data_IF_225538887263
#
_entry.id   IF_225538887263
#
_cell.length_a   1.000
_cell.length_b   1.000
_cell.length_c   1.000
_cell.angle_alpha   90.00
_cell.angle_beta   90.00
_cell.angle_gamma   90.00
#
_symmetry.space_group_name_H-M   'P 1'
#
loop_
_entity.id
_entity.type
_entity.pdbx_description
1 polymer ?
#
# COMPACT_ATOMS: atom_id res chain seq x y z
N UNK A 1 4.90 15.04 15.15
CA UNK A 1 4.54 15.26 13.19
C UNK A 1 4.90 16.79 12.51
N UNK A 2 4.91 17.40 13.54
CA UNK A 2 5.67 18.95 12.84
C UNK A 2 7.34 18.91 13.17
N UNK A 3 7.56 17.69 13.37
CA UNK A 3 9.49 17.28 14.37
C UNK A 3 9.99 17.14 12.37
N UNK A 4 11.64 17.72 12.42
CA UNK A 4 12.12 17.50 11.33
C UNK A 4 12.61 15.67 11.25
N UNK A 5 12.93 15.66 12.21
CA UNK A 5 13.74 13.97 12.28
C UNK A 5 12.21 12.95 11.89
N UNK A 6 12.82 12.16 10.60
CA UNK A 6 11.77 11.07 9.84
C UNK A 6 11.64 10.16 11.22
N UNK A 7 12.96 9.83 11.99
CA UNK A 7 12.04 8.63 13.24
C UNK A 7 11.02 9.16 13.86
N UNK A 8 11.16 10.37 14.55
CA UNK A 8 9.98 11.37 15.10
C UNK A 8 8.86 11.00 14.64
N UNK A 9 8.56 11.61 13.38
CA UNK A 9 7.82 11.52 12.88
C UNK A 9 7.12 10.36 12.14
N UNK A 10 8.01 9.05 12.23
CA UNK A 10 7.46 7.48 11.76
C UNK A 10 6.99 7.00 13.31
N UNK A 11 7.09 7.20 14.32
CA UNK A 11 7.31 6.61 15.56
C UNK A 11 5.52 7.37 16.06
N UNK A 12 5.54 9.06 15.84
CA UNK A 12 4.24 9.77 15.71
C UNK A 12 3.23 8.90 15.12
N UNK A 13 3.12 8.95 13.62
CA UNK A 13 3.02 7.68 13.28
C UNK A 13 2.12 6.37 13.55
N UNK A 14 2.95 5.75 14.10
CA UNK A 14 2.03 4.79 14.53
C UNK A 14 1.45 4.88 15.45
N UNK A 15 2.27 5.51 16.86
CA UNK A 15 1.18 6.12 18.17
C UNK A 15 -0.41 6.17 17.72
N UNK A 16 -0.30 7.18 16.56
CA UNK A 16 -1.30 7.36 16.49
C UNK A 16 -2.66 6.25 16.31
N UNK A 17 -2.13 5.60 15.10
CA UNK A 17 -2.90 4.39 14.99
C UNK A 17 -3.26 3.53 16.08
N UNK A 18 -2.57 4.06 17.01
CA UNK A 18 -2.57 2.85 18.86
C UNK A 18 -3.38 4.00 19.46
N UNK A 19 -3.49 4.76 19.36
CA UNK A 19 -4.31 5.94 20.17
C UNK A 19 -5.92 5.94 19.73
N UNK A 20 -6.04 5.65 18.24
CA UNK A 20 -7.31 5.85 17.44
C UNK A 20 -8.04 4.25 18.45
N UNK A 21 -7.61 3.26 18.38
CA UNK A 21 -8.06 2.00 19.05
C UNK A 21 -8.47 2.15 20.54
N UNK A 22 -7.63 3.31 21.19
CA UNK A 22 -8.49 3.88 22.69
C UNK A 22 -9.40 4.77 22.55
N UNK A 23 -9.25 5.81 21.97
CA UNK A 23 -9.98 7.10 21.73
C UNK A 23 -10.15 7.84 20.31
N UNK A 24 -11.06 7.07 19.47
CA UNK A 24 -11.51 7.47 18.38
C UNK A 24 -11.84 8.87 18.00
N UNK A 25 -12.45 9.23 19.27
CA UNK A 25 -13.14 10.61 18.72
C UNK A 25 -12.21 11.76 19.07
N UNK A 26 -11.38 11.27 20.44
CA UNK A 26 -10.32 12.53 20.66
C UNK A 26 -8.80 12.48 19.50
N UNK A 27 -8.60 11.62 18.76
CA UNK A 27 -8.08 11.42 17.24
C UNK A 27 -8.18 12.25 16.11
N UNK A 28 -9.38 12.29 15.92
CA UNK A 28 -10.51 12.72 15.03
C UNK A 28 -10.63 14.58 15.64
N UNK A 29 -10.65 14.84 16.69
CA UNK A 29 -11.42 16.24 17.16
C UNK A 29 -9.52 16.53 17.16
N UNK A 30 -8.51 16.39 17.47
CA UNK A 30 -7.07 16.80 17.48
C UNK A 30 -6.45 16.96 16.27
N UNK A 31 -7.46 16.07 15.11
CA UNK A 31 -6.70 16.21 13.42
C UNK A 31 -6.02 15.83 12.82
N UNK A 32 -5.39 14.66 14.03
CA UNK A 32 -4.62 13.59 13.71
C UNK A 32 -4.28 12.83 12.26
N UNK A 33 -5.59 12.50 11.95
CA UNK A 33 -5.68 11.76 11.06
C UNK A 33 -5.25 12.74 9.23
N UNK A 34 -5.42 14.52 9.94
CA UNK A 34 -5.00 14.94 8.80
C UNK A 34 -3.51 15.13 8.66
N UNK A 35 -2.79 15.16 10.00
CA UNK A 35 -1.54 15.18 9.81
C UNK A 35 -0.79 13.82 9.45
N UNK A 36 -1.59 12.66 9.68
CA UNK A 36 -0.72 11.52 8.89
C UNK A 36 -0.98 11.67 7.30
N UNK A 37 -2.15 12.48 6.80
CA UNK A 37 -2.68 12.44 5.66
C UNK A 37 -1.48 13.31 4.74
N UNK A 38 -0.97 14.12 5.51
CA UNK A 38 0.54 15.32 5.35
C UNK A 38 1.32 14.51 5.39
N UNK A 39 1.61 13.49 6.46
CA UNK A 39 3.04 12.43 5.81
C UNK A 39 3.14 11.64 5.03
N UNK A 40 1.78 11.60 4.30
CA UNK A 40 1.67 10.43 2.95
C UNK A 40 2.52 11.02 1.86
N UNK A 41 2.98 12.60 2.00
CA UNK A 41 3.50 13.82 1.18
C UNK A 41 4.97 14.02 1.56
N UNK A 42 5.40 13.30 2.87
CA UNK A 42 6.92 13.71 3.21
C UNK A 42 7.57 13.11 2.21
N UNK A 43 9.19 13.65 2.35
CA UNK A 43 10.14 13.34 1.43
C UNK A 43 10.78 11.98 2.04
N UNK A 44 10.52 11.33 3.00
CA UNK A 44 11.44 10.02 3.72
C UNK A 44 10.43 8.89 3.28
N UNK A 45 10.89 7.96 2.72
CA UNK A 45 9.86 6.34 2.57
C UNK A 45 9.56 6.25 3.66
N UNK A 46 10.29 5.76 4.82
CA UNK A 46 10.19 5.02 6.00
C UNK A 46 8.67 6.11 6.50
N UNK A 47 8.88 7.69 6.66
CA UNK A 47 7.74 8.08 7.21
C UNK A 47 6.48 8.35 6.48
N UNK A 48 6.61 7.93 5.10
CA UNK A 48 5.34 7.43 4.00
C UNK A 48 4.97 6.06 4.40
N UNK A 49 5.41 5.53 4.43
CA UNK A 49 4.86 4.05 4.60
C UNK A 49 4.27 3.35 6.00
N UNK A 50 4.93 4.33 6.96
CA UNK A 50 4.66 4.30 8.39
C UNK A 50 3.01 4.99 8.60
N UNK A 51 3.03 6.14 7.84
CA UNK A 51 1.81 7.07 7.35
C UNK A 51 0.42 5.75 7.24
N UNK A 52 1.05 5.54 5.85
CA UNK A 52 0.32 4.80 5.44
C UNK A 52 -0.38 3.52 5.88
N UNK A 53 0.65 2.65 6.65
CA UNK A 53 0.12 1.70 7.82
C UNK A 53 -0.64 2.19 8.84
N UNK A 54 -0.36 3.34 9.22
CA UNK A 54 -1.33 4.07 10.31
C UNK A 54 -3.03 4.33 9.87
N UNK A 55 -2.69 5.10 8.56
CA UNK A 55 -4.15 5.63 7.94
C UNK A 55 -5.00 4.29 7.99
N UNK A 56 -4.20 3.24 7.30
CA UNK A 56 -4.63 1.36 6.65
C UNK A 56 -5.46 1.13 7.60
N UNK A 57 -4.70 1.22 9.20
CA UNK A 57 -5.40 0.39 10.31
C UNK A 57 -6.19 1.40 10.84
N UNK A 58 -6.89 2.18 11.08
CA UNK A 58 -7.58 3.48 11.39
C UNK A 58 -8.73 3.30 10.08
N UNK A 59 -8.47 3.27 8.73
CA UNK A 59 -9.58 2.92 8.19
C UNK A 59 -10.30 1.86 7.94
N UNK A 60 -9.46 0.56 8.42
CA UNK A 60 -10.00 -0.96 8.90
C UNK A 60 -11.03 -1.10 9.75
N UNK A 61 -10.19 -0.46 11.14
CA UNK A 61 -11.43 -0.06 12.23
C UNK A 61 -12.79 0.63 12.07
N UNK A 62 -12.44 1.70 11.48
CA UNK A 62 -13.87 2.63 11.22
C UNK A 62 -14.57 2.42 10.33
N UNK A 63 -14.35 1.74 9.53
CA UNK A 63 -14.95 1.51 7.96
C UNK A 63 -15.03 2.42 7.17
N UNK A 64 -14.19 3.72 7.00
CA UNK A 64 -13.84 4.42 6.43
C UNK A 64 -12.25 4.97 5.82
N UNK A 65 -12.60 5.16 4.72
CA UNK A 65 -10.74 5.03 3.89
C UNK A 65 -10.64 6.64 3.94
N UNK A 66 -9.32 6.65 5.07
CA UNK A 66 -8.70 7.77 5.10
C UNK A 66 -7.59 8.25 4.34
N UNK A 67 -6.99 7.24 3.23
CA UNK A 67 -6.60 7.32 2.42
C UNK A 67 -6.89 7.81 1.11
N UNK A 68 -6.60 9.29 1.16
CA UNK A 68 -6.97 9.74 -0.41
C UNK A 68 -5.87 10.07 -1.33
N UNK A 69 -6.73 8.57 -2.55
CA UNK A 69 -5.68 8.25 -3.57
C UNK A 69 -5.95 9.14 -4.80
N UNK A 70 -4.70 9.65 -4.97
CA UNK A 70 -4.30 10.70 -6.40
C UNK A 70 -3.20 10.15 -6.96
N UNK A 71 -2.68 11.22 -8.21
CA UNK A 71 -2.10 10.18 -8.82
C UNK A 71 -0.61 10.69 -8.14
N UNK A 72 -0.29 11.73 -7.23
CA UNK A 72 0.62 12.33 -6.46
C UNK A 72 0.84 11.33 -5.21
N UNK A 73 -0.40 10.82 -4.50
CA UNK A 73 -0.01 10.38 -3.69
C UNK A 73 0.30 8.46 -3.74
N UNK A 74 0.02 8.04 -4.91
CA UNK A 74 0.00 6.67 -5.65
C UNK A 74 1.76 7.23 -6.21
N UNK A 75 2.09 8.23 -6.94
CA UNK A 75 3.58 8.55 -6.81
C UNK A 75 4.68 8.30 -5.71
N UNK A 76 4.23 8.83 -4.85
CA UNK A 76 4.87 8.73 -3.24
C UNK A 76 4.92 7.32 -2.51
N UNK A 77 3.72 6.69 -3.19
CA UNK A 77 3.66 5.32 -2.34
C UNK A 77 4.48 4.32 -3.36
N UNK A 78 4.31 4.87 -4.27
CA UNK A 78 5.09 3.57 -5.40
C UNK A 78 6.49 3.78 -5.27
N UNK A 79 7.31 5.31 -4.74
CA UNK A 79 8.82 5.37 -4.54
C UNK A 79 8.75 4.73 -3.42
N UNK A 80 7.97 4.81 -2.21
CA UNK A 80 8.64 4.23 -1.17
C UNK A 80 8.31 2.99 -0.91
N UNK A 81 7.83 2.46 -1.48
CA UNK A 81 7.37 0.81 -1.95
C UNK A 81 9.13 0.39 -2.37
N UNK A 82 10.18 0.79 -3.28
CA UNK A 82 10.96 0.11 -3.19
C UNK A 82 12.08 0.99 -2.17
N UNK A 83 12.18 1.25 -1.31
CA UNK A 83 12.69 2.45 -0.11
C UNK A 83 12.02 1.48 0.90
N UNK A 84 11.29 0.77 1.11
CA UNK A 84 10.81 0.52 2.81
C UNK A 84 11.30 -1.21 3.22
N UNK A 85 10.64 -1.56 4.35
CA UNK A 85 11.02 -3.30 4.49
C UNK A 85 9.78 -3.95 3.62
N UNK A 86 9.74 -5.38 3.92
CA UNK A 86 8.74 -5.71 3.94
C UNK A 86 7.34 -5.16 4.20
N UNK A 87 6.97 -4.72 5.55
CA UNK A 87 6.27 -4.34 6.31
C UNK A 87 5.43 -3.09 5.42
N UNK A 88 6.55 -2.03 5.41
CA UNK A 88 6.00 -0.79 4.71
C UNK A 88 5.51 -1.82 3.02
N UNK A 89 6.37 -2.24 2.54
CA UNK A 89 5.62 -2.77 1.17
C UNK A 89 4.40 -3.46 0.90
N UNK A 90 3.95 -4.18 2.35
CA UNK A 90 2.44 -4.63 2.36
C UNK A 90 1.38 -3.63 2.66
N UNK A 91 1.74 -2.95 3.23
CA UNK A 91 0.69 -1.49 3.58
C UNK A 91 0.81 -0.64 2.75
N UNK A 92 1.59 -0.38 1.70
CA UNK A 92 1.60 0.57 0.92
C UNK A 92 0.72 -0.38 -0.38
N UNK A 93 1.32 -1.47 -0.22
CA UNK A 93 0.49 -2.58 -1.42
C UNK A 93 -1.42 -2.49 -1.19
N UNK A 94 -1.60 -2.92 0.41
CA UNK A 94 -2.94 -2.42 0.61
C UNK A 94 -3.51 -1.18 -0.13
N UNK A 95 -2.92 -0.02 0.31
CA UNK A 95 -3.46 1.21 0.17
C UNK A 95 -3.77 1.86 -0.94
N UNK A 96 -2.82 1.15 -2.11
CA UNK A 96 -2.82 1.73 -3.89
C UNK A 96 -4.02 0.88 -4.35
N UNK A 97 -4.84 -0.15 -3.83
CA UNK A 97 -5.51 -1.09 -4.25
C UNK A 97 -6.82 -0.63 -4.78
N UNK A 98 -6.97 1.21 -4.17
CA UNK A 98 -8.25 1.35 -4.18
C UNK A 98 -8.13 2.54 -5.32
N UNK A 99 -7.09 2.97 -5.50
CA UNK A 99 -6.84 4.05 -6.93
C UNK A 99 -7.37 3.56 -8.13
N UNK A 100 -7.98 3.89 -8.87
CA UNK A 100 -8.36 4.28 -10.42
C UNK A 100 -7.91 4.47 -11.64
N UNK A 101 -6.67 4.27 -11.99
CA UNK A 101 -5.96 5.26 -12.64
C UNK A 101 -7.06 5.60 -13.87
N UNK A 102 -6.34 6.57 -14.63
CA UNK A 102 -6.94 7.70 -15.51
C UNK A 102 -7.17 7.13 -16.73
N UNK A 103 -5.89 6.67 -17.31
CA UNK A 103 -5.90 5.89 -18.65
C UNK A 103 -5.11 4.84 -18.61
N UNK A 104 -5.00 3.68 -19.50
CA UNK A 104 -4.36 2.73 -19.81
C UNK A 104 -2.87 3.19 -19.63
N UNK A 105 -1.96 3.94 -19.75
CA UNK A 105 -1.01 4.34 -19.60
C UNK A 105 -0.06 4.36 -18.30
N UNK A 106 -1.11 4.95 -17.39
CA UNK A 106 -0.79 5.20 -16.11
C UNK A 106 -1.44 3.90 -15.25
N UNK A 107 -1.83 2.95 -15.58
CA UNK A 107 -2.08 1.48 -15.00
C UNK A 107 -1.00 0.76 -15.30
N UNK A 108 -0.13 0.97 -16.64
CA UNK A 108 0.79 0.30 -17.05
C UNK A 108 1.77 0.55 -16.28
N UNK A 109 2.20 2.02 -16.22
CA UNK A 109 3.09 2.31 -15.25
C UNK A 109 3.45 2.08 -14.08
N UNK A 110 2.05 1.91 -13.38
CA UNK A 110 2.08 1.31 -12.28
C UNK A 110 2.21 -0.28 -12.02
N UNK A 111 1.93 -0.84 -12.96
CA UNK A 111 1.67 -2.17 -13.24
C UNK A 111 3.23 -2.97 -13.29
N UNK A 112 3.98 -1.83 -13.65
CA UNK A 112 5.76 -2.50 -14.33
C UNK A 112 6.46 -2.15 -12.78
N UNK A 113 5.69 -0.94 -12.16
CA UNK A 113 6.57 -0.68 -10.86
C UNK A 113 6.68 -1.59 -9.64
N UNK A 114 5.19 -2.39 -9.74
CA UNK A 114 4.87 -3.45 -8.73
C UNK A 114 5.81 -4.78 -9.28
N UNK A 115 5.69 -4.81 -10.32
CA UNK A 115 6.03 -6.07 -11.14
C UNK A 115 7.34 -6.96 -10.47
N UNK A 116 8.30 -6.16 -9.83
CA UNK A 116 9.13 -6.68 -9.39
C UNK A 116 8.84 -7.50 -8.30
N UNK A 117 7.83 -6.91 -7.44
CA UNK A 117 7.52 -7.45 -6.27
C UNK A 117 6.63 -8.98 -6.68
N UNK A 118 6.52 -9.36 -7.25
CA UNK A 118 5.85 -10.89 -7.57
C UNK A 118 7.07 -11.39 -7.35
N UNK A 119 8.44 -11.52 -7.21
CA UNK A 119 9.70 -12.37 -7.01
C UNK A 119 10.21 -12.09 -5.47
N UNK A 120 9.44 -11.38 -5.02
CA UNK A 120 10.03 -11.26 -3.41
C UNK A 120 9.94 -12.19 -2.57
N UNK A 121 10.91 -12.12 -1.44
CA UNK A 121 10.94 -13.82 -0.54
C UNK A 121 9.94 -13.88 0.33
N UNK A 122 9.17 -12.53 0.63
CA UNK A 122 7.84 -12.89 2.35
C UNK A 122 6.55 -13.15 0.87
N UNK A 123 5.96 -14.11 1.10
CA UNK A 123 4.80 -14.25 0.10
C UNK A 123 3.40 -13.35 0.61
N UNK A 124 3.24 -12.29 1.30
CA UNK A 124 2.36 -11.41 1.74
C UNK A 124 2.62 -10.10 0.80
N UNK A 125 4.22 -9.66 0.57
CA UNK A 125 4.21 -8.93 -0.69
C UNK A 125 4.13 -9.51 -2.36
N UNK A 126 3.78 -10.49 -2.07
CA UNK A 126 3.97 -11.48 -3.49
C UNK A 126 2.22 -11.32 -3.86
N UNK A 127 1.59 -12.05 -2.51
CA UNK A 127 0.36 -12.05 -2.65
C UNK A 127 -0.34 -9.86 -2.95
N UNK A 128 0.19 -9.59 -2.14
CA UNK A 128 -0.39 -7.98 -2.47
C UNK A 128 -0.42 -7.61 -3.40
N UNK A 129 1.16 -7.66 -4.49
CA UNK A 129 1.38 -7.64 -5.75
C UNK A 129 0.86 -7.99 -6.51
N UNK A 130 0.27 -9.59 -6.67
CA UNK A 130 -0.74 -9.93 -7.59
C UNK A 130 -1.74 -9.75 -7.28
N UNK A 131 -2.52 -9.12 -6.65
CA UNK A 131 -4.16 -8.33 -6.24
C UNK A 131 -3.57 -7.13 -7.06
N UNK A 132 -2.95 -6.14 -6.52
CA UNK A 132 -2.50 -4.92 -7.46
C UNK A 132 -2.49 -5.02 -8.67
N UNK A 133 -1.66 -6.17 -9.26
CA UNK A 133 -1.84 -6.22 -10.86
C UNK A 133 -2.46 -6.41 -11.86
N UNK A 134 -3.33 -7.57 -10.92
CA UNK A 134 -4.87 -8.13 -11.15
C UNK A 134 -6.04 -7.04 -11.18
N UNK A 135 -5.95 -6.22 -10.11
CA UNK A 135 -6.79 -4.89 -10.48
C UNK A 135 -6.63 -4.06 -11.15
N UNK A 136 -5.57 -3.52 -11.23
CA UNK A 136 -4.92 -2.46 -12.45
C UNK A 136 -5.00 -2.95 -14.16
N UNK A 137 -4.68 -4.23 -14.36
CA UNK A 137 -5.15 -4.88 -15.82
C UNK A 137 -6.21 -4.58 -16.30
N UNK A 138 -7.55 -4.40 -15.13
CA UNK A 138 -8.55 -4.17 -15.88
C UNK A 138 -8.85 -2.61 -16.84
N UNK A 139 -7.93 -1.98 -16.56
CA UNK A 139 -7.73 -0.41 -16.52
C UNK A 139 -6.80 -0.43 -18.25
N UNK A 140 -6.14 -1.76 -18.01
CA UNK A 140 -5.06 -1.75 -19.77
C UNK A 140 -5.76 -1.89 -20.89
N UNK A 141 -5.28 -1.25 -21.81
CA UNK A 141 -6.18 -1.24 -23.08
C UNK A 141 -5.41 -2.20 -23.95
N UNK A 142 -5.96 -3.11 -24.47
CA UNK A 142 -5.37 -4.02 -25.71
C UNK A 142 -4.79 -5.39 -25.08
N UNK A 143 -3.65 -5.93 -25.50
CA UNK A 143 -3.11 -7.22 -25.22
C UNK A 143 -2.34 -7.12 -23.74
N UNK A 144 -3.00 -7.82 -22.89
CA UNK A 144 -2.27 -7.94 -21.51
C UNK A 144 -1.51 -9.26 -21.29
N UNK A 145 -1.26 -10.64 -22.44
CA UNK A 145 -1.24 -11.63 -22.29
C UNK A 145 0.47 -11.80 -21.59
N UNK A 146 1.41 -10.94 -22.04
CA UNK A 146 2.05 -10.38 -21.39
C UNK A 146 2.38 -10.44 -19.86
N UNK A 147 1.74 -9.88 -19.11
CA UNK A 147 1.35 -9.51 -17.88
C UNK A 147 1.18 -10.58 -17.20
N UNK A 148 -0.39 -11.01 -17.58
CA UNK A 148 -0.66 -12.69 -17.35
C UNK A 148 -0.01 -13.81 -17.34
N UNK A 149 0.86 -13.87 -18.38
CA UNK A 149 1.95 -14.62 -18.51
C UNK A 149 2.97 -14.58 -16.74
N UNK A 150 3.74 -13.35 -16.61
CA UNK A 150 4.67 -13.03 -15.61
C UNK A 150 3.37 -13.69 -14.69
N UNK A 151 2.38 -13.66 -14.08
CA UNK A 151 2.05 -13.95 -12.80
C UNK A 151 1.67 -15.55 -12.62
N UNK A 152 1.71 -16.57 -13.51
CA UNK A 152 1.34 -17.66 -13.47
C UNK A 152 2.38 -18.44 -12.54
N UNK A 153 3.98 -18.21 -12.70
CA UNK A 153 4.56 -18.77 -11.80
C UNK A 153 4.22 -17.94 -10.47
N UNK A 154 4.46 -16.62 -10.22
CA UNK A 154 4.21 -16.29 -8.67
C UNK A 154 2.79 -16.67 -7.90
N UNK A 155 1.79 -17.50 -8.65
CA UNK A 155 0.42 -17.77 -8.37
C UNK A 155 0.51 -19.11 -8.41
N UNK A 156 1.38 -20.32 -8.71
CA UNK A 156 1.73 -21.67 -8.36
C UNK A 156 2.37 -21.33 -7.21
N UNK A 157 3.60 -21.09 -7.25
CA UNK A 157 4.10 -20.25 -5.93
C UNK A 157 3.50 -20.38 -4.88
N UNK A 158 2.30 -19.50 -4.72
CA UNK A 158 1.51 -18.81 -3.32
C UNK A 158 0.64 -19.79 -3.26
N UNK A 159 -0.13 -20.94 -4.19
CA UNK A 159 -1.13 -21.76 -4.22
C UNK A 159 -0.41 -23.26 -3.72
N UNK A 160 1.03 -23.13 -4.00
CA UNK A 160 2.14 -24.20 -3.30
C UNK A 160 2.64 -23.65 -1.68
N UNK A 161 2.16 -22.90 -0.91
CA UNK A 161 2.73 -22.36 0.11
C UNK A 161 2.21 -23.03 1.32
N UNK A 162 2.34 -22.01 2.25
CA UNK A 162 1.18 -22.61 3.80
C UNK A 162 -0.19 -22.74 3.51
N UNK A 163 -1.24 -23.06 4.38
CA UNK A 163 -2.64 -23.29 3.89
C UNK A 163 -3.20 -21.90 4.12
N UNK A 164 -2.51 -20.99 4.41
CA UNK A 164 -3.26 -19.82 4.85
C UNK A 164 -2.99 -18.95 4.03
N UNK A 165 -2.00 -19.17 3.55
CA UNK A 165 -1.98 -18.19 2.05
C UNK A 165 -2.38 -18.92 0.98
N UNK A 166 -2.60 -20.37 0.82
CA UNK A 166 -3.07 -20.86 -0.60
C UNK A 166 -4.94 -20.19 0.02
N UNK A 167 -5.45 -20.21 1.15
CA UNK A 167 -6.45 -19.41 0.86
C UNK A 167 -7.38 -18.38 0.50
N UNK A 168 -5.66 -17.65 0.94
CA UNK A 168 -6.05 -16.26 0.16
C UNK A 168 -5.63 -16.15 -1.18
N UNK A 169 -4.86 -16.89 -1.18
CA UNK A 169 -4.74 -17.20 -3.10
C UNK A 169 -5.56 -17.56 -3.81
N UNK A 170 -6.75 -18.15 -3.30
CA UNK A 170 -7.80 -18.75 -4.03
C UNK A 170 -8.88 -17.80 -3.71
#
# INVERSE_FOLDING_TARGET
MIDDDPYVKKTAAISVAKIYQITPNHTKEYGFIKLLQGLLQDGNAIVVANAAAALFEISKESGKNYIKTNKETIGKLLNALNETNEWGQVYILESIISYKPKSSKEAEEIIERIMPRLQHANPAVVLGATKNILHFIEFVEGDDSKIKKKLAAPLVTLLSSEPEIQYVGL
#
